data_IF_254539355982
#
_entry.id   IF_254539355982
#
_cell.length_a   1.000
_cell.length_b   1.000
_cell.length_c   1.000
_cell.angle_alpha   90.00
_cell.angle_beta   90.00
_cell.angle_gamma   90.00
#
_symmetry.space_group_name_H-M   'P 1'
#
loop_
_entity.id
_entity.type
_entity.pdbx_description
1 polymer ?
#
# COMPACT_ATOMS: atom_id res chain seq x y z
N UNK A 1 9.91 -0.82 34.28
CA UNK A 1 8.56 -0.42 34.56
C UNK A 1 7.69 -0.77 34.06
N UNK A 2 7.12 0.22 32.83
CA UNK A 2 5.89 -0.31 32.48
C UNK A 2 5.88 -2.05 31.76
N UNK A 3 7.10 -2.55 30.73
CA UNK A 3 6.92 -3.68 30.44
C UNK A 3 7.26 -4.87 31.64
N UNK A 4 8.07 -4.52 32.85
CA UNK A 4 8.52 -4.93 34.05
C UNK A 4 6.71 -5.49 34.21
N UNK A 5 6.07 -4.61 34.35
CA UNK A 5 4.82 -4.68 34.81
C UNK A 5 3.78 -5.91 33.95
N UNK A 6 3.92 -5.78 32.63
CA UNK A 6 3.45 -6.25 31.35
C UNK A 6 3.68 -7.78 31.72
N UNK A 7 5.28 -8.35 31.90
CA UNK A 7 5.58 -9.47 31.77
C UNK A 7 5.88 -9.72 33.25
N UNK A 8 5.36 -8.99 34.13
CA UNK A 8 4.95 -9.64 35.65
C UNK A 8 3.31 -9.67 35.62
N UNK A 9 2.54 -9.13 34.77
CA UNK A 9 1.10 -9.65 34.48
C UNK A 9 1.07 -10.73 33.57
N UNK A 10 1.33 -10.87 32.66
CA UNK A 10 1.72 -11.71 32.05
C UNK A 10 2.48 -13.06 32.43
N UNK A 11 3.51 -13.20 33.45
CA UNK A 11 4.01 -14.00 34.30
C UNK A 11 3.27 -14.50 35.30
N UNK A 12 2.11 -13.50 35.97
CA UNK A 12 0.99 -13.80 36.91
C UNK A 12 0.15 -15.03 36.30
N UNK A 13 -0.16 -14.24 35.55
CA UNK A 13 -1.05 -15.21 34.25
C UNK A 13 -0.41 -16.92 33.83
N UNK A 14 1.04 -16.53 33.92
CA UNK A 14 2.08 -18.04 32.80
C UNK A 14 3.17 -18.71 33.60
N UNK A 15 2.83 -18.11 35.26
CA UNK A 15 4.11 -18.49 35.67
C UNK A 15 5.80 -17.85 35.69
N UNK A 16 5.95 -16.62 36.11
CA UNK A 16 7.26 -16.30 36.78
C UNK A 16 7.90 -15.67 35.59
N UNK A 17 8.98 -15.02 36.25
CA UNK A 17 9.99 -14.87 34.96
C UNK A 17 11.07 -15.57 34.54
N UNK A 18 11.35 -17.01 35.35
CA UNK A 18 12.26 -18.12 35.05
C UNK A 18 11.37 -19.14 33.38
N UNK A 19 10.31 -18.62 33.78
CA UNK A 19 9.74 -19.77 32.34
C UNK A 19 9.59 -18.70 31.06
N UNK A 20 10.00 -17.67 31.09
CA UNK A 20 10.50 -16.62 29.26
C UNK A 20 11.67 -16.97 29.04
N UNK A 21 12.56 -17.38 30.65
CA UNK A 21 14.20 -17.14 29.88
C UNK A 21 14.80 -18.75 29.73
N UNK A 22 13.33 -20.06 30.48
CA UNK A 22 14.10 -21.14 30.71
C UNK A 22 13.72 -21.68 28.81
N UNK A 23 14.02 -23.04 28.46
CA UNK A 23 13.44 -23.87 27.86
C UNK A 23 12.01 -25.10 28.08
N UNK A 24 11.08 -24.04 28.09
CA UNK A 24 9.60 -24.50 28.59
C UNK A 24 9.09 -25.46 27.23
N UNK A 25 8.00 -26.26 27.83
CA UNK A 25 6.99 -26.86 27.23
C UNK A 25 6.58 -26.21 26.22
N UNK A 26 6.54 -27.33 25.07
CA UNK A 26 6.06 -26.81 23.69
C UNK A 26 4.99 -25.71 23.94
N UNK A 27 3.74 -26.16 24.61
CA UNK A 27 2.44 -25.34 25.07
C UNK A 27 3.08 -23.93 25.45
N UNK A 28 3.91 -23.74 26.39
CA UNK A 28 4.27 -22.58 27.01
C UNK A 28 5.15 -21.42 26.20
N UNK A 29 6.14 -22.42 24.99
CA UNK A 29 6.58 -21.61 24.26
C UNK A 29 5.47 -21.12 23.23
N UNK A 30 4.44 -21.77 23.16
CA UNK A 30 3.47 -21.17 22.02
C UNK A 30 2.15 -19.90 22.90
N UNK A 31 2.06 -20.22 24.03
CA UNK A 31 1.09 -19.33 24.78
C UNK A 31 2.36 -18.13 25.03
N UNK A 32 3.41 -18.01 24.92
CA UNK A 32 4.53 -16.53 25.01
C UNK A 32 4.37 -16.20 23.32
N UNK A 33 5.00 -17.05 22.65
CA UNK A 33 4.99 -16.41 21.54
C UNK A 33 3.55 -15.56 21.35
N UNK A 34 2.61 -16.00 21.29
CA UNK A 34 0.92 -15.16 20.71
C UNK A 34 0.93 -13.67 22.53
N UNK A 35 1.38 -14.08 23.45
CA UNK A 35 1.68 -12.64 23.91
C UNK A 35 2.59 -11.89 23.36
N UNK A 36 3.33 -12.24 23.01
CA UNK A 36 4.48 -11.11 22.60
C UNK A 36 4.21 -10.89 21.38
N UNK A 37 3.40 -11.64 20.80
CA UNK A 37 2.57 -10.80 19.09
C UNK A 37 1.52 -9.96 19.70
N UNK A 38 0.96 -9.88 20.66
CA UNK A 38 -0.30 -9.40 21.02
C UNK A 38 0.12 -8.00 21.66
N UNK A 39 1.22 -8.00 22.49
CA UNK A 39 2.56 -6.96 22.95
C UNK A 39 2.30 -6.06 22.11
N UNK A 40 3.04 -6.68 20.41
CA UNK A 40 3.39 -5.79 19.66
C UNK A 40 2.35 -5.37 18.66
N UNK A 41 0.93 -5.95 18.80
CA UNK A 41 -0.01 -5.25 18.18
C UNK A 41 -0.70 -4.19 19.08
N UNK A 42 -1.13 -4.29 19.78
CA UNK A 42 -1.25 -3.48 21.02
C UNK A 42 -0.87 -1.96 21.47
N UNK A 43 0.71 -2.22 21.56
CA UNK A 43 1.13 -0.63 21.88
C UNK A 43 2.29 -0.44 20.61
N UNK A 44 1.98 0.51 20.45
CA UNK A 44 3.18 0.89 19.32
C UNK A 44 4.31 1.90 19.74
N UNK A 45 4.71 1.83 21.00
CA UNK A 45 5.87 2.23 21.66
C UNK A 45 6.48 0.48 22.01
N UNK A 46 5.87 -0.51 21.78
CA UNK A 46 6.05 -1.70 22.05
C UNK A 46 7.09 -1.91 21.14
N UNK A 47 6.50 -1.70 20.16
CA UNK A 47 7.83 -1.60 18.71
C UNK A 47 9.28 -1.19 19.20
N UNK A 48 9.16 -0.48 19.61
CA UNK A 48 10.79 0.81 20.01
C UNK A 48 10.94 -0.69 21.30
N UNK A 49 10.35 -0.55 21.77
CA UNK A 49 10.98 -1.52 23.39
C UNK A 49 11.09 -2.71 22.91
N UNK A 50 10.45 -3.23 22.49
CA UNK A 50 11.00 -4.80 21.71
C UNK A 50 11.84 -5.13 21.17
N UNK A 51 11.76 -4.05 19.43
CA UNK A 51 12.88 -4.02 18.88
C UNK A 51 14.20 -3.33 18.79
N UNK A 52 13.86 -2.02 19.49
CA UNK A 52 14.79 -1.09 20.14
C UNK A 52 15.41 -0.01 18.96
N UNK A 53 16.51 0.55 19.27
CA UNK A 53 16.44 1.48 18.28
C UNK A 53 16.81 1.36 17.00
N UNK A 54 17.37 0.13 16.38
CA UNK A 54 17.55 0.07 15.12
C UNK A 54 17.25 -1.66 15.06
N UNK A 55 16.97 -1.96 13.17
CA UNK A 55 16.89 -3.38 13.39
C UNK A 55 15.73 -4.26 13.81
N UNK A 56 16.32 -5.54 13.64
CA UNK A 56 15.33 -6.46 13.89
C UNK A 56 15.21 -6.82 15.33
N UNK A 57 14.94 -5.95 16.03
CA UNK A 57 15.40 -6.12 17.44
C UNK A 57 16.46 -6.93 18.28
N UNK A 58 17.65 -6.77 17.77
CA UNK A 58 19.08 -7.41 18.63
C UNK A 58 19.42 -6.28 19.54
N UNK A 59 18.73 -4.70 19.41
CA UNK A 59 19.16 -3.94 20.65
C UNK A 59 18.16 -3.98 21.69
N UNK A 60 16.93 -4.77 20.98
CA UNK A 60 15.71 -4.21 22.11
C UNK A 60 15.70 -5.77 23.07
N UNK A 61 14.38 -5.77 23.57
CA UNK A 61 14.22 -6.61 24.71
C UNK A 61 14.02 -7.82 24.14
N UNK A 62 13.41 -8.09 22.78
CA UNK A 62 13.26 -9.32 21.37
C UNK A 62 14.56 -10.29 21.71
N UNK A 63 15.55 -9.32 21.48
CA UNK A 63 16.82 -10.40 21.27
C UNK A 63 17.07 -11.14 22.61
N UNK A 64 16.70 -11.32 23.84
CA UNK A 64 16.74 -11.76 25.37
C UNK A 64 15.94 -12.54 24.86
N UNK A 65 14.81 -12.64 24.56
CA UNK A 65 13.82 -14.21 24.72
C UNK A 65 13.63 -14.87 23.23
N UNK A 66 14.54 -14.18 22.09
CA UNK A 66 14.77 -15.06 20.87
C UNK A 66 16.50 -14.32 20.17
N UNK A 67 16.85 -15.52 20.68
CA UNK A 67 18.15 -15.19 20.86
C UNK A 67 18.53 -15.53 18.63
N UNK A 68 18.58 -16.31 18.30
CA UNK A 68 18.29 -16.41 16.77
C UNK A 68 18.30 -15.59 16.21
N UNK A 69 18.74 -14.87 15.18
CA UNK A 69 18.30 -13.55 14.54
C UNK A 69 17.14 -14.20 13.37
N UNK A 70 16.82 -15.68 12.99
CA UNK A 70 16.46 -15.91 11.66
C UNK A 70 14.80 -16.28 12.05
N UNK A 71 14.77 -16.75 13.45
CA UNK A 71 13.58 -16.91 14.37
C UNK A 71 13.35 -15.50 14.66
N UNK A 72 13.89 -14.53 14.93
CA UNK A 72 13.57 -13.69 15.37
C UNK A 72 12.90 -12.57 14.11
N UNK A 73 13.46 -12.78 13.18
CA UNK A 73 13.13 -12.51 11.51
C UNK A 73 11.65 -13.16 11.73
N UNK A 74 11.67 -14.21 11.03
CA UNK A 74 10.40 -15.14 11.21
C UNK A 74 9.53 -14.51 11.90
N UNK A 75 9.28 -14.02 13.13
CA UNK A 75 8.61 -14.21 14.12
C UNK A 75 7.81 -13.01 14.05
N UNK A 76 8.98 -11.86 13.28
CA UNK A 76 7.96 -10.21 13.23
C UNK A 76 7.49 -10.21 11.91
N UNK A 77 7.90 -10.83 10.43
CA UNK A 77 7.17 -10.88 9.66
C UNK A 77 5.94 -12.04 10.07
N UNK A 78 5.52 -12.47 10.73
CA UNK A 78 4.34 -13.05 10.83
C UNK A 78 3.94 -11.89 12.02
N UNK A 79 4.24 -11.18 12.51
CA UNK A 79 3.80 -10.40 13.67
C UNK A 79 3.16 -8.99 12.67
N UNK A 80 4.07 -8.77 11.57
CA UNK A 80 3.15 -7.72 10.82
C UNK A 80 2.04 -8.41 10.07
N UNK A 81 2.16 -9.56 9.22
CA UNK A 81 0.83 -10.15 8.72
C UNK A 81 -0.37 -10.05 9.36
N UNK A 82 -0.08 -10.34 10.64
CA UNK A 82 -1.49 -10.02 12.14
C UNK A 82 -1.93 -8.78 11.93
N UNK A 83 -1.19 -7.50 11.79
CA UNK A 83 -1.38 -6.47 12.02
C UNK A 83 -1.87 -5.97 10.69
N UNK A 84 -1.40 -6.66 9.59
CA UNK A 84 -2.34 -6.51 8.24
C UNK A 84 -3.82 -7.04 8.35
N UNK A 85 -3.86 -8.02 9.01
CA UNK A 85 -5.43 -9.05 8.77
C UNK A 85 -5.82 -8.12 9.91
N UNK A 86 -5.67 -7.55 10.96
CA UNK A 86 -6.50 -7.04 12.23
C UNK A 86 -7.05 -5.47 11.58
N UNK A 87 -6.07 -4.98 10.38
CA UNK A 87 -6.59 -3.54 9.58
C UNK A 87 -5.15 -2.55 10.43
N UNK A 88 -4.34 -3.00 11.16
CA UNK A 88 -3.16 -1.98 11.72
C UNK A 88 -2.09 -1.67 11.08
N UNK A 89 -2.42 -1.09 9.78
CA UNK A 89 -1.61 -1.00 8.83
C UNK A 89 0.02 -0.43 8.92
N UNK A 90 0.13 0.64 9.72
CA UNK A 90 1.21 1.66 10.00
C UNK A 90 1.79 0.92 11.33
N UNK A 91 1.31 -0.05 12.09
CA UNK A 91 2.29 -1.11 13.05
C UNK A 91 3.28 -2.33 11.70
N UNK A 92 2.22 -2.74 10.91
CA UNK A 92 2.78 -3.51 9.80
C UNK A 92 3.70 -3.03 9.26
N UNK A 93 4.13 -2.17 8.53
CA UNK A 93 4.87 -1.16 8.12
C UNK A 93 6.17 -0.81 8.98
N UNK A 94 5.67 -0.36 10.16
CA UNK A 94 6.83 -0.02 11.03
C UNK A 94 7.72 -1.43 11.11
N UNK A 95 6.87 -2.27 11.27
CA UNK A 95 7.79 -3.21 11.65
C UNK A 95 8.30 -4.35 10.26
N UNK A 96 8.00 -3.89 9.24
CA UNK A 96 8.25 -4.58 8.12
C UNK A 96 9.61 -3.79 7.46
N UNK A 97 9.34 -2.17 8.04
CA UNK A 97 10.75 -1.23 7.96
C UNK A 97 12.20 -1.46 9.02
N UNK A 98 11.81 -1.99 9.70
CA UNK A 98 12.70 -2.43 11.45
C UNK A 98 13.34 -4.06 10.70
N UNK A 99 12.59 -4.96 10.13
CA UNK A 99 13.54 -5.86 9.31
C UNK A 99 14.04 -5.74 8.42
N UNK A 100 13.95 -5.00 7.41
CA UNK A 100 14.43 -4.40 5.97
C UNK A 100 13.81 -5.07 4.84
N UNK A 101 12.20 -5.73 5.08
CA UNK A 101 11.20 -5.81 4.27
C UNK A 101 10.84 -4.47 3.79
N UNK A 102 11.40 -3.53 3.26
CA UNK A 102 10.97 -2.48 2.37
C UNK A 102 10.28 -2.60 1.26
N UNK A 103 9.92 -4.26 0.46
CA UNK A 103 8.91 -4.18 -0.64
C UNK A 103 7.65 -4.61 0.13
N UNK A 104 7.84 -5.02 1.05
CA UNK A 104 6.65 -5.70 1.82
C UNK A 104 5.66 -4.62 2.64
N UNK A 105 7.04 -3.21 2.94
CA UNK A 105 5.97 -2.47 3.44
C UNK A 105 5.43 -1.20 2.81
N UNK A 106 5.99 -0.97 1.48
CA UNK A 106 5.82 -0.20 0.16
C UNK A 106 4.48 -0.73 -0.94
N UNK A 107 4.31 -2.46 -0.78
CA UNK A 107 3.16 -3.11 -1.35
C UNK A 107 1.82 -2.85 -0.24
N UNK A 108 1.97 -2.32 0.83
CA UNK A 108 0.76 -2.45 2.49
C UNK A 108 0.72 -0.84 1.75
N UNK A 109 1.06 0.14 1.63
CA UNK A 109 0.85 1.23 1.71
C UNK A 109 0.46 1.75 0.08
N UNK A 110 0.96 0.98 -0.84
CA UNK A 110 0.45 0.52 -2.40
C UNK A 110 -0.84 0.45 -1.93
N UNK A 111 -1.78 -0.89 -0.78
CA UNK A 111 -2.88 -1.31 -1.13
C UNK A 111 -3.55 -0.32 -0.03
N UNK A 112 -2.97 0.38 0.42
CA UNK A 112 -3.89 1.50 1.48
C UNK A 112 -3.93 2.51 0.78
N UNK A 113 -3.64 2.83 -0.21
CA UNK A 113 -3.59 4.18 -0.57
C UNK A 113 -4.47 4.11 -2.21
N UNK A 114 -4.39 2.43 -2.70
CA UNK A 114 -5.70 2.08 -3.47
C UNK A 114 -6.96 2.07 -3.13
N UNK A 115 -6.92 1.71 -2.11
CA UNK A 115 -8.25 1.50 -0.78
C UNK A 115 -8.69 2.99 -0.35
N UNK A 116 -7.61 3.84 0.09
CA UNK A 116 -8.53 4.93 0.32
C UNK A 116 -9.02 6.12 -0.72
N UNK A 117 -8.05 5.59 -2.03
CA UNK A 117 -8.30 6.53 -3.19
C UNK A 117 -10.05 5.84 -4.03
N UNK A 118 -10.55 4.76 -3.53
CA UNK A 118 -11.36 3.94 -4.33
C UNK A 118 -12.30 4.55 -3.40
N UNK A 119 -12.36 4.90 -1.78
CA UNK A 119 -12.93 5.05 -0.84
C UNK A 119 -13.26 6.86 -1.03
N UNK A 120 -12.70 7.56 -1.45
CA UNK A 120 -12.30 9.15 -1.74
C UNK A 120 -13.29 8.89 -3.38
N UNK A 121 -13.17 8.24 -3.96
CA UNK A 121 -13.76 8.60 -5.72
C UNK A 121 -15.07 7.96 -5.43
N UNK A 122 -15.39 7.43 -4.52
CA UNK A 122 -16.61 7.29 -3.64
C UNK A 122 -17.14 8.57 -3.09
N UNK A 123 -16.72 9.12 -2.66
CA UNK A 123 -17.45 10.86 -1.62
C UNK A 123 -17.30 10.53 -0.15
N UNK A 124 -16.07 9.80 0.56
CA UNK A 124 -15.62 9.98 1.77
C UNK A 124 -14.98 10.76 1.83
N UNK A 125 -15.09 11.96 2.75
CA UNK A 125 -14.29 12.85 2.40
C UNK A 125 -12.46 12.66 3.55
N UNK A 126 -12.87 12.01 4.15
CA UNK A 126 -11.78 11.79 5.40
C UNK A 126 -10.56 11.00 4.72
N UNK A 127 -10.80 10.93 3.35
CA UNK A 127 -9.34 10.02 3.12
C UNK A 127 -8.17 11.00 2.64
N UNK A 128 -8.16 12.26 2.16
CA UNK A 128 -7.36 13.21 2.02
C UNK A 128 -5.83 13.26 2.58
N UNK A 129 -6.33 13.32 3.99
CA UNK A 129 -5.47 13.50 4.92
C UNK A 129 -4.64 12.16 5.20
N UNK A 130 -5.32 10.63 4.86
CA UNK A 130 -4.43 9.76 5.19
C UNK A 130 -3.46 9.40 3.95
N UNK A 131 -4.54 9.64 3.09
CA UNK A 131 -3.55 9.88 1.17
C UNK A 131 -1.94 10.32 1.92
N UNK A 132 -2.05 11.90 2.19
CA UNK A 132 -0.95 12.42 2.31
C UNK A 132 0.03 11.83 2.91
N UNK A 133 -0.30 11.12 4.07
CA UNK A 133 0.09 10.67 4.97
C UNK A 133 0.86 8.95 4.69
N UNK A 134 0.10 8.54 4.01
CA UNK A 134 1.02 7.51 3.33
C UNK A 134 1.98 7.50 2.17
N UNK A 135 1.51 8.72 1.46
CA UNK A 135 2.27 8.93 0.63
C UNK A 135 3.83 9.47 1.03
N UNK A 136 3.56 10.29 1.98
CA UNK A 136 4.76 10.91 2.48
C UNK A 136 5.86 9.34 3.51
N UNK A 137 4.38 8.44 4.42
CA UNK A 137 5.32 7.51 4.33
C UNK A 137 6.03 6.40 3.67
N UNK A 138 5.68 6.45 2.10
CA UNK A 138 6.59 5.63 1.26
C UNK A 138 7.22 6.33 0.62
N UNK A 139 7.40 7.74 0.81
CA UNK A 139 8.86 8.20 0.96
C UNK A 139 9.37 8.36 1.48
N UNK A 140 9.00 8.36 2.94
CA UNK A 140 10.56 8.20 4.15
C UNK A 140 10.75 6.32 3.96
N UNK A 141 10.10 5.31 3.75
CA UNK A 141 10.25 4.48 3.40
C UNK A 141 11.79 4.32 2.52
N UNK A 142 11.66 5.09 0.96
CA UNK A 142 12.40 5.04 -0.09
C UNK A 142 13.91 5.92 0.46
N UNK A 143 13.44 6.79 1.50
CA UNK A 143 14.69 7.19 1.99
C UNK A 143 15.38 6.44 2.85
N UNK A 144 14.85 5.95 4.00
CA UNK A 144 15.01 4.83 4.52
C UNK A 144 16.52 3.80 3.91
N UNK A 145 15.55 3.08 2.60
CA UNK A 145 16.37 1.95 1.80
C UNK A 145 17.63 2.84 1.19
N UNK A 146 17.60 4.20 1.09
CA UNK A 146 18.83 4.36 0.18
C UNK A 146 20.06 4.39 1.07
N UNK A 147 20.05 4.18 2.48
CA UNK A 147 20.74 4.03 3.44
C UNK A 147 21.20 2.92 3.97
N UNK A 148 20.01 2.38 4.08
CA UNK A 148 20.10 0.90 4.54
C UNK A 148 21.10 -0.35 4.26
N UNK A 149 21.96 -0.69 5.29
CA UNK A 149 23.26 -1.42 4.98
C UNK A 149 22.62 -2.89 4.45
N UNK A 150 23.37 -3.83 3.07
CA UNK A 150 23.28 -4.93 3.10
C UNK A 150 22.02 -5.53 2.18
N UNK A 151 21.01 -4.57 1.02
CA UNK A 151 20.17 -5.16 0.74
C UNK A 151 20.57 -6.05 -0.36
N UNK A 152 19.46 -7.24 -0.34
CA UNK A 152 19.32 -8.33 -1.41
C UNK A 152 19.26 -7.95 -2.60
N UNK A 153 19.45 -8.32 -3.52
CA UNK A 153 19.76 -7.84 -5.46
C UNK A 153 17.95 -8.01 -5.48
N UNK A 154 17.51 -9.04 -5.41
CA UNK A 154 16.18 -8.86 -5.39
C UNK A 154 15.32 -7.85 -4.60
N UNK A 155 15.36 -8.15 -3.41
CA UNK A 155 14.77 -6.63 -2.55
C UNK A 155 14.46 -5.68 -3.07
N UNK A 156 15.91 -5.20 -3.59
CA UNK A 156 16.09 -3.88 -4.30
C UNK A 156 15.14 -3.78 -6.12
N UNK A 157 15.13 -4.65 -6.29
CA UNK A 157 14.79 -5.47 -7.61
C UNK A 157 12.41 -5.01 -7.09
N UNK A 158 12.40 -5.59 -6.05
CA UNK A 158 11.27 -6.05 -5.45
C UNK A 158 10.84 -4.20 -5.30
N UNK A 159 11.67 -3.70 -4.65
CA UNK A 159 11.50 -2.53 -4.24
C UNK A 159 11.22 -1.26 -5.27
N UNK A 160 11.74 -1.22 -6.22
CA UNK A 160 11.53 -0.50 -7.95
C UNK A 160 10.62 -0.91 -7.95
N UNK A 161 9.67 -2.19 -8.29
CA UNK A 161 8.57 -2.32 -9.18
C UNK A 161 7.53 -1.77 -7.98
N UNK A 162 7.69 -1.61 -6.72
CA UNK A 162 6.49 -1.60 -5.79
C UNK A 162 6.85 0.49 -5.66
N UNK A 163 8.53 1.05 -6.31
CA UNK A 163 8.03 2.19 -6.32
C UNK A 163 7.25 2.92 -7.68
N UNK A 164 7.55 2.09 -8.43
CA UNK A 164 7.14 2.25 -9.61
C UNK A 164 5.60 2.10 -9.43
N UNK A 165 4.96 1.13 -9.06
CA UNK A 165 3.36 1.52 -8.61
C UNK A 165 2.97 2.82 -7.55
N UNK A 166 3.96 2.93 -6.47
CA UNK A 166 3.57 4.18 -6.13
C UNK A 166 3.37 5.32 -6.84
N UNK A 167 4.55 5.66 -7.57
CA UNK A 167 4.40 6.76 -8.63
C UNK A 167 3.23 6.79 -9.51
N UNK A 168 2.56 5.60 -10.02
CA UNK A 168 1.11 5.57 -10.73
C UNK A 168 -0.01 5.79 -9.90
N UNK A 169 0.13 5.31 -8.70
CA UNK A 169 -0.86 5.78 -7.67
C UNK A 169 -1.07 7.24 -7.14
N UNK A 170 0.07 7.94 -6.71
CA UNK A 170 0.37 9.14 -6.90
C UNK A 170 -0.23 9.97 -8.25
N UNK A 171 0.02 9.39 -9.44
CA UNK A 171 -0.01 10.21 -10.77
C UNK A 171 -2.34 10.56 -10.82
N UNK A 172 -2.57 8.73 -10.50
CA UNK A 172 -3.74 9.08 -10.55
C UNK A 172 -4.76 9.51 -9.36
N UNK A 173 -4.34 9.97 -8.52
CA UNK A 173 -4.49 10.79 -7.44
C UNK A 173 -3.91 12.63 -7.92
N UNK A 174 -3.06 12.95 -8.59
CA UNK A 174 -3.17 14.14 -9.03
C UNK A 174 -4.06 14.58 -10.33
N UNK A 175 -4.54 13.49 -10.88
CA UNK A 175 -5.11 13.65 -11.51
C UNK A 175 -6.93 13.88 -11.45
N UNK A 176 -7.06 12.81 -10.27
CA UNK A 176 -8.26 12.87 -9.65
C UNK A 176 -8.89 14.15 -8.91
N UNK A 177 -7.18 15.10 -8.32
CA UNK A 177 -7.69 16.17 -7.84
C UNK A 177 -7.86 17.67 -8.42
N UNK A 178 -6.81 17.31 -9.69
CA UNK A 178 -6.95 18.36 -11.04
C UNK A 178 -8.16 17.99 -11.24
N UNK A 179 -9.07 16.75 -11.69
CA UNK A 179 -10.66 16.87 -11.81
C UNK A 179 -11.45 17.62 -11.26
N UNK A 180 -11.47 17.66 -9.64
CA UNK A 180 -12.32 18.20 -8.80
C UNK A 180 -11.66 19.70 -8.43
N UNK A 181 -10.70 19.81 -8.63
CA UNK A 181 -10.97 21.74 -8.57
C UNK A 181 -10.94 22.23 -9.73
N UNK A 182 -11.77 21.25 -10.57
CA UNK A 182 -12.18 22.16 -12.18
C UNK A 182 -11.35 22.47 -12.83
N UNK A 183 -10.03 22.15 -12.72
CA UNK A 183 -8.98 21.84 -14.16
C UNK A 183 -9.09 20.84 -14.81
N UNK A 184 -10.03 20.96 -15.51
CA UNK A 184 -10.31 19.79 -16.37
C UNK A 184 -9.81 19.20 -17.23
N UNK A 185 -9.30 20.30 -18.09
CA UNK A 185 -7.98 20.42 -19.66
C UNK A 185 -7.08 19.82 -18.90
N UNK A 186 -6.70 20.10 -17.74
CA UNK A 186 -4.55 19.94 -17.43
C UNK A 186 -5.00 18.00 -17.03
N UNK A 187 -6.00 17.58 -16.07
CA UNK A 187 -6.42 16.54 -15.95
C UNK A 187 -6.51 15.39 -17.43
N UNK A 188 -7.18 15.75 -18.31
CA UNK A 188 -7.18 15.17 -19.75
C UNK A 188 -6.17 14.66 -20.31
N UNK A 189 -5.04 15.94 -20.11
CA UNK A 189 -3.83 16.07 -20.24
C UNK A 189 -2.83 14.98 -19.88
N UNK A 190 -2.96 14.76 -18.09
CA UNK A 190 -1.74 14.24 -18.07
C UNK A 190 -2.92 12.37 -17.89
N UNK A 191 -4.08 12.46 -18.19
CA UNK A 191 -4.67 10.97 -18.40
C UNK A 191 -4.11 10.61 -19.91
N UNK A 192 -3.97 11.14 -20.67
CA UNK A 192 -3.91 11.26 -22.24
C UNK A 192 -2.32 10.45 -22.20
N UNK A 193 -1.35 10.93 -20.82
CA UNK A 193 0.11 10.72 -20.59
C UNK A 193 0.22 9.12 -19.89
N UNK A 194 -0.51 8.84 -19.15
CA UNK A 194 -0.21 7.67 -18.49
C UNK A 194 0.30 6.60 -18.96
N UNK A 195 1.50 6.10 -18.68
CA UNK A 195 2.07 4.89 -19.99
C UNK A 195 1.81 3.84 -19.96
N UNK A 196 0.49 3.40 -18.97
CA UNK A 196 0.03 2.14 -18.53
C UNK A 196 -1.58 1.79 -18.83
N UNK A 197 -1.77 3.18 -19.70
CA UNK A 197 -3.71 3.40 -20.58
C UNK A 197 -3.33 4.14 -21.78
N UNK A 198 -3.74 2.81 -22.82
CA UNK A 198 -3.56 3.80 -24.19
C UNK A 198 -4.53 4.46 -24.53
N UNK A 199 -4.64 5.81 -23.95
CA UNK A 199 -5.48 6.59 -24.12
C UNK A 199 -5.21 8.03 -24.84
N UNK A 200 -3.93 8.03 -25.65
CA UNK A 200 -3.38 8.65 -26.24
C UNK A 200 -3.83 9.17 -27.51
N UNK A 201 -4.45 10.78 -27.77
CA UNK A 201 -5.16 10.28 -29.01
C UNK A 201 -4.83 10.44 -30.00
N UNK A 202 -3.21 10.40 -29.82
CA UNK A 202 -2.04 10.47 -31.40
C UNK A 202 -1.22 9.07 -31.53
N UNK A 203 -1.39 8.42 -30.42
CA UNK A 203 -0.77 6.84 -30.63
C UNK A 203 -1.87 6.11 -31.11
N UNK A 204 -1.02 5.42 -31.80
CA UNK A 204 -1.50 3.65 -31.90
C UNK A 204 -1.55 3.09 -31.41
N UNK A 205 -2.86 1.97 -31.24
CA UNK A 205 -3.56 1.34 -30.47
C UNK A 205 -2.08 0.41 -29.45
N UNK A 206 -1.48 0.69 -29.99
CA UNK A 206 0.16 -0.36 -29.58
C UNK A 206 0.17 -0.28 -28.01
N UNK A 207 -0.58 -0.41 -27.63
CA UNK A 207 -0.25 -0.09 -25.60
C UNK A 207 -1.28 -1.78 -24.83
N UNK A 208 -1.34 -2.58 -25.70
CA UNK A 208 -2.35 -3.73 -24.75
C UNK A 208 -1.75 -4.48 -24.04
N UNK A 209 -0.66 -4.54 -24.04
CA UNK A 209 0.08 -5.30 -23.08
C UNK A 209 1.26 -4.44 -21.19
N UNK A 210 0.72 -3.33 -21.93
CA UNK A 210 0.94 -2.59 -20.17
C UNK A 210 0.16 -2.50 -19.24
N UNK A 211 -1.06 -2.86 -19.72
CA UNK A 211 -2.21 -2.94 -18.99
C UNK A 211 -2.51 -4.55 -18.72
N UNK A 212 -2.33 -4.96 -19.09
CA UNK A 212 -2.16 -6.81 -18.96
C UNK A 212 -1.22 -6.90 -17.31
N UNK A 213 -0.16 -6.33 -16.85
CA UNK A 213 1.10 -6.50 -16.03
C UNK A 213 0.86 -5.12 -15.43
N UNK A 214 -0.10 -4.45 -14.82
CA UNK A 214 -0.67 -3.79 -14.19
C UNK A 214 -0.75 -4.71 -12.69
N UNK A 215 -0.27 -3.19 -11.96
CA UNK A 215 -0.18 -4.24 -10.22
C UNK A 215 -1.69 -4.15 -10.48
N UNK A 216 -2.91 -5.18 -9.04
CA UNK A 216 -3.84 -5.18 -9.13
C UNK A 216 -4.24 -3.96 -8.29
N UNK A 217 -3.34 -3.35 -7.59
CA UNK A 217 -3.56 -1.74 -6.65
C UNK A 217 -3.95 -0.56 -7.85
N UNK A 218 -3.34 -0.33 -8.88
CA UNK A 218 -3.45 -0.12 -10.08
C UNK A 218 -4.57 0.25 -10.37
N UNK A 219 -5.27 -1.20 -11.15
CA UNK A 219 -6.10 -1.64 -11.60
C UNK A 219 -7.61 -1.19 -10.94
N UNK A 220 -7.48 -1.38 -9.75
CA UNK A 220 -8.43 -1.16 -9.02
C UNK A 220 -9.15 0.73 -9.00
N UNK A 221 -8.23 1.44 -8.97
CA UNK A 221 -8.61 2.75 -9.22
C UNK A 221 -8.72 3.52 -10.64
N UNK A 222 -8.50 2.21 -11.45
CA UNK A 222 -8.78 2.89 -13.22
C UNK A 222 -9.90 3.10 -13.39
N UNK A 223 -11.53 2.21 -12.50
CA UNK A 223 -12.31 2.55 -12.92
C UNK A 223 -12.84 3.64 -12.71
N UNK A 224 -12.49 4.63 -11.45
CA UNK A 224 -12.64 5.88 -10.82
C UNK A 224 -12.22 6.76 -11.99
N UNK A 225 -10.64 6.78 -12.29
CA UNK A 225 -9.75 7.62 -13.15
C UNK A 225 -10.28 7.86 -14.60
N UNK A 226 -11.19 6.63 -15.12
CA UNK A 226 -11.73 6.47 -16.40
C UNK A 226 -13.55 7.48 -16.11
N UNK A 227 -13.93 7.31 -14.62
CA UNK A 227 -15.43 8.19 -14.17
C UNK A 227 -14.75 9.49 -14.56
N UNK A 228 -13.87 9.97 -13.96
CA UNK A 228 -12.96 11.36 -13.58
C UNK A 228 -12.82 11.94 -15.19
N UNK A 229 -12.66 11.46 -16.22
CA UNK A 229 -11.91 11.10 -17.30
C UNK A 229 -13.21 11.71 -18.24
N UNK A 230 -14.46 11.01 -17.66
CA UNK A 230 -15.58 11.06 -18.73
C UNK A 230 -16.18 12.59 -18.21
N UNK A 231 -16.40 12.32 -16.90
CA UNK A 231 -16.37 14.26 -16.22
C UNK A 231 -16.00 14.99 -17.01
N UNK A 232 -14.81 14.82 -16.71
CA UNK A 232 -13.98 16.49 -17.34
C UNK A 232 -14.37 16.37 -19.01
N UNK A 233 -14.37 15.02 -20.13
CA UNK A 233 -14.80 15.48 -20.82
C UNK A 233 -16.16 15.92 -21.44
N UNK A 234 -17.41 15.58 -20.42
CA UNK A 234 -18.50 16.34 -20.61
C UNK A 234 -18.43 17.42 -20.11
N UNK A 235 -17.33 18.54 -19.78
CA UNK A 235 -17.77 19.68 -19.44
C UNK A 235 -16.45 20.64 -20.26
N UNK A 236 -16.01 19.81 -20.88
CA UNK A 236 -14.97 20.82 -22.07
C UNK A 236 -15.57 20.49 -23.36
N UNK A 237 -15.60 21.30 -23.78
CA UNK A 237 -16.09 22.21 -25.00
C UNK A 237 -14.71 21.63 -26.60
N UNK A 238 -15.43 20.28 -27.43
CA UNK A 238 -14.27 20.01 -28.07
C UNK A 238 -14.06 21.14 -29.37
N UNK A 239 -12.72 21.58 -29.59
CA UNK A 239 -12.39 22.46 -30.84
C UNK A 239 -11.90 21.75 -31.58
N UNK A 240 -10.92 21.05 -31.75
CA UNK A 240 -9.87 20.22 -32.50
C UNK A 240 -10.12 18.73 -32.71
N UNK A 241 -11.23 18.09 -32.34
CA UNK A 241 -11.55 16.49 -32.39
C UNK A 241 -10.59 15.78 -31.93
N UNK A 242 -9.61 15.98 -30.73
CA UNK A 242 -9.42 15.30 -29.84
C UNK A 242 -10.14 14.66 -28.71
N UNK A 243 -11.33 15.27 -28.34
CA UNK A 243 -11.75 14.87 -27.06
C UNK A 243 -12.72 13.87 -27.67
N UNK A 244 -12.89 13.98 -28.84
CA UNK A 244 -13.81 12.67 -29.68
C UNK A 244 -12.79 11.51 -29.77
N UNK A 245 -11.64 11.78 -29.65
CA UNK A 245 -10.92 10.60 -30.11
C UNK A 245 -10.16 10.08 -28.87
N UNK A 246 -10.24 10.80 -27.60
CA UNK A 246 -10.08 10.23 -26.65
C UNK A 246 -11.30 9.53 -25.83
N UNK A 247 -12.25 10.10 -26.17
CA UNK A 247 -13.98 9.56 -25.76
C UNK A 247 -13.67 7.91 -26.19
N UNK A 248 -13.33 7.87 -27.72
CA UNK A 248 -13.84 6.74 -29.05
C UNK A 248 -12.30 5.91 -28.16
N UNK A 249 -11.33 6.39 -27.66
CA UNK A 249 -10.25 5.02 -27.23
C UNK A 249 -10.37 4.86 -26.01
N UNK A 250 -11.44 5.83 -25.06
CA UNK A 250 -12.29 5.07 -23.14
C UNK A 250 -13.08 3.79 -23.82
N UNK A 251 -13.58 3.99 -24.92
CA UNK A 251 -14.74 3.58 -25.22
C UNK A 251 -14.35 1.69 -25.88
N UNK A 252 -13.04 1.85 -26.52
CA UNK A 252 -11.99 0.82 -27.18
C UNK A 252 -11.54 -0.14 -26.37
N UNK A 253 -11.05 0.74 -25.33
CA UNK A 253 -10.24 0.03 -24.27
C UNK A 253 -11.10 -0.64 -23.06
N UNK A 254 -12.80 -0.14 -23.11
CA UNK A 254 -13.40 -0.62 -21.94
C UNK A 254 -14.00 -2.27 -22.89
N UNK A 255 -13.82 -1.96 -23.88
CA UNK A 255 -14.63 -3.14 -25.12
C UNK A 255 -14.09 -4.50 -25.18
N UNK A 256 -12.13 -3.78 -24.93
CA UNK A 256 -10.96 -4.98 -25.15
C UNK A 256 -11.11 -5.52 -23.62
N UNK A 257 -11.10 -4.75 -22.90
CA UNK A 257 -11.36 -5.14 -21.34
C UNK A 257 -12.81 -6.32 -20.62
N UNK A 258 -13.54 -6.51 -21.57
CA UNK A 258 -14.98 -6.38 -21.14
C UNK A 258 -14.81 -7.95 -20.34
N UNK A 259 -13.43 -8.66 -20.07
CA UNK A 259 -13.40 -9.63 -19.57
C UNK A 259 -13.53 -9.30 -17.74
N UNK A 260 -12.80 -8.23 -17.35
CA UNK A 260 -12.77 -8.08 -16.23
C UNK A 260 -14.18 -7.06 -15.49
N UNK A 261 -14.51 -7.34 -14.05
CA UNK A 261 -15.74 -7.53 -13.33
C UNK A 261 -15.80 -5.57 -13.06
N UNK A 262 -15.68 -4.90 -14.22
CA UNK A 262 -15.93 -3.51 -14.37
C UNK A 262 -17.31 -3.12 -13.53
N UNK A 263 -17.45 -1.80 -12.88
CA UNK A 263 -18.57 -1.29 -12.66
C UNK A 263 -19.52 -0.74 -13.56
N UNK A 264 -20.84 -1.63 -13.51
CA UNK A 264 -22.01 -0.98 -14.83
C UNK A 264 -22.20 0.24 -14.81
N UNK A 265 -22.02 1.28 -14.02
CA UNK A 265 -22.15 2.53 -14.05
C UNK A 265 -21.04 3.12 -14.94
N UNK A 266 -19.82 2.75 -14.84
CA UNK A 266 -18.95 3.01 -15.92
C UNK A 266 -19.24 2.68 -17.45
N UNK A 267 -19.75 1.12 -17.79
CA UNK A 267 -20.32 0.76 -18.84
C UNK A 267 -21.49 2.10 -19.46
N UNK A 268 -22.66 2.56 -18.31
CA UNK A 268 -23.63 3.02 -18.87
C UNK A 268 -23.16 4.57 -19.36
N UNK A 269 -22.63 5.05 -18.21
CA UNK A 269 -21.74 6.28 -18.51
C UNK A 269 -21.42 6.46 -20.00
N UNK A 270 -19.91 5.38 -20.20
CA UNK A 270 -19.99 5.56 -21.59
C UNK A 270 -20.21 5.62 -22.72
N UNK A 271 -21.54 4.71 -22.96
CA UNK A 271 -22.62 4.24 -23.68
C UNK A 271 -23.29 5.84 -24.10
N UNK A 272 -23.59 6.57 -22.53
CA UNK A 272 -24.35 8.26 -22.71
C UNK A 272 -23.35 8.96 -23.33
N UNK A 273 -22.11 8.60 -23.62
CA UNK A 273 -21.22 9.63 -23.60
C UNK A 273 -21.08 9.62 -25.26
N UNK A 274 -21.10 8.54 -26.01
CA UNK A 274 -20.94 7.67 -27.53
C UNK A 274 -21.87 8.57 -28.36
#
# INVERSE_FOLDING_TARGET
MALEYYVQAASAVGGGQLSWIGRGNVDQQRQRTLMLKQLLTEILIGIYLLLGSRGAGEEGQLGRFLTDGKTRQQFLLEAARQCQDAGLYDKSIEIQKRIGAFSAALDTINKCLSEAFCALSRGRLDGESTITGLIHSGNEILETFKYYPEISPQERANVMEQQSELRQLEAILAIHKLARSGNQLDALREIARLPFLPLDPRSADMATDAFKNLSPHVEACVPALLKDALHCLDNVTDTDGSLRALRAKIANFLANNLNRNWPRDLYEKVARSL
#
